data_IF_476493986301
#
_entry.id   IF_476493986301
#
_cell.length_a   1.000
_cell.length_b   1.000
_cell.length_c   1.000
_cell.angle_alpha   90.00
_cell.angle_beta   90.00
_cell.angle_gamma   90.00
#
_symmetry.space_group_name_H-M   'P 1'
#
loop_
_entity.id
_entity.type
_entity.pdbx_description
1 polymer ?
#
# COMPACT_ATOMS: atom_id res chain seq x y z
N UNK A 1 -10.85 -4.10 2.39
CA UNK A 1 -11.06 -2.35 2.68
C UNK A 1 -11.48 -1.31 0.97
N UNK A 2 -12.37 -0.76 0.53
CA UNK A 2 -12.80 -0.70 -0.31
C UNK A 2 -11.71 1.03 -0.55
N UNK A 3 -11.02 0.99 -1.66
CA UNK A 3 -9.98 1.92 -2.16
C UNK A 3 -10.46 3.31 -2.67
N UNK A 4 -11.80 3.33 -3.08
CA UNK A 4 -12.82 4.14 -3.47
C UNK A 4 -13.30 5.47 -2.12
N UNK A 5 -13.13 5.37 -1.27
CA UNK A 5 -13.41 6.25 -0.37
C UNK A 5 -12.48 7.08 0.31
N UNK A 6 -11.34 6.28 0.05
CA UNK A 6 -9.79 7.35 0.58
C UNK A 6 -9.31 7.99 -0.84
N UNK A 7 -9.80 7.67 -1.86
CA UNK A 7 -9.49 8.42 -3.34
C UNK A 7 -10.66 9.65 -2.93
N UNK A 8 -11.77 9.37 -3.06
CA UNK A 8 -13.17 10.22 -2.73
C UNK A 8 -13.20 11.63 -2.22
N UNK A 9 -12.75 10.95 -0.96
CA UNK A 9 -12.95 12.12 0.49
C UNK A 9 -11.16 12.26 0.68
N UNK A 10 -10.67 11.07 1.64
CA UNK A 10 -9.56 11.43 2.27
C UNK A 10 -8.02 12.66 1.80
N UNK A 11 -7.97 11.79 0.33
CA UNK A 11 -7.16 12.64 -0.38
C UNK A 11 -7.35 14.15 -0.89
N UNK A 12 -8.61 14.30 -1.49
CA UNK A 12 -9.18 15.90 -1.82
C UNK A 12 -9.19 16.64 -0.37
N UNK A 13 -9.27 16.41 0.39
CA UNK A 13 -9.23 16.75 1.86
C UNK A 13 -8.30 17.34 2.40
N UNK A 14 -7.08 16.70 2.27
CA UNK A 14 -5.59 15.96 2.73
C UNK A 14 -5.06 17.28 2.08
N UNK A 15 -5.23 16.82 0.44
CA UNK A 15 -4.81 17.86 -0.43
C UNK A 15 -4.58 19.45 -0.35
N UNK A 16 -6.11 19.44 0.14
CA UNK A 16 -6.77 21.12 0.42
C UNK A 16 -5.80 21.73 1.68
N UNK A 17 -6.31 20.57 2.41
CA UNK A 17 -5.65 21.49 3.81
C UNK A 17 -3.74 21.03 4.09
N UNK A 18 -3.39 20.38 3.41
CA UNK A 18 -1.49 20.12 3.29
C UNK A 18 -1.23 21.74 2.35
N UNK A 19 -2.25 22.03 1.28
CA UNK A 19 -1.98 23.32 0.34
C UNK A 19 -2.09 24.52 1.62
N UNK A 20 -3.28 24.56 2.13
CA UNK A 20 -3.08 25.54 3.58
C UNK A 20 -2.72 25.72 4.04
N UNK A 21 -1.82 25.14 4.48
CA UNK A 21 -0.69 25.14 6.03
C UNK A 21 0.67 24.59 4.68
N UNK A 22 1.11 24.38 3.81
CA UNK A 22 2.28 24.70 3.19
C UNK A 22 2.74 25.94 3.15
N UNK A 23 1.49 26.83 2.61
CA UNK A 23 1.94 28.23 2.71
C UNK A 23 1.70 28.94 3.48
N UNK A 24 0.89 28.27 4.77
CA UNK A 24 1.37 29.28 6.08
C UNK A 24 2.21 29.07 6.40
N UNK A 25 3.64 28.11 6.00
CA UNK A 25 5.28 28.17 6.23
C UNK A 25 5.60 29.03 5.61
N UNK A 26 5.87 28.74 4.31
CA UNK A 26 6.65 28.96 3.36
C UNK A 26 6.30 30.51 2.48
N UNK A 27 5.08 30.72 2.87
CA UNK A 27 4.70 31.91 1.93
C UNK A 27 4.66 31.54 0.42
N UNK A 28 4.40 30.65 -0.03
CA UNK A 28 5.04 30.82 -1.86
C UNK A 28 3.63 29.93 -2.22
N UNK A 29 2.77 30.34 -3.06
CA UNK A 29 1.49 29.30 -3.49
C UNK A 29 2.21 28.28 -4.55
N UNK A 30 3.29 28.18 -5.13
CA UNK A 30 2.95 27.00 -6.06
C UNK A 30 4.76 26.28 -4.96
N UNK A 31 4.56 25.81 -3.80
CA UNK A 31 5.41 25.04 -3.43
C UNK A 31 4.22 23.64 -2.97
N UNK A 32 3.23 24.09 -2.33
CA UNK A 32 2.13 22.85 -2.40
C UNK A 32 2.02 21.96 -3.27
N UNK A 33 1.56 22.58 -4.68
CA UNK A 33 0.83 21.94 -5.27
C UNK A 33 2.06 21.50 -5.98
N UNK A 34 3.07 21.76 -6.32
CA UNK A 34 4.54 20.85 -6.64
C UNK A 34 4.97 19.92 -6.17
N UNK A 35 5.13 19.74 -4.73
CA UNK A 35 5.09 18.89 -3.48
C UNK A 35 4.26 17.56 -3.85
N UNK A 36 2.79 17.90 -3.96
CA UNK A 36 1.48 16.98 -4.08
C UNK A 36 1.67 16.28 -5.31
N UNK A 37 1.68 17.54 -6.18
CA UNK A 37 1.79 16.58 -7.39
C UNK A 37 2.66 15.57 -7.91
N UNK A 38 4.47 15.95 -7.16
CA UNK A 38 5.39 15.13 -7.24
C UNK A 38 5.18 13.70 -6.69
N UNK A 39 4.17 13.89 -5.50
CA UNK A 39 4.13 12.64 -4.58
C UNK A 39 3.20 11.99 -4.91
N UNK A 40 2.00 12.61 -5.07
CA UNK A 40 1.06 12.04 -6.12
C UNK A 40 1.59 11.19 -6.91
N UNK A 41 2.48 11.63 -8.54
CA UNK A 41 2.47 11.22 -9.22
C UNK A 41 3.77 9.85 -8.94
N UNK A 42 4.97 9.99 -8.35
CA UNK A 42 5.26 8.83 -7.74
C UNK A 42 3.98 7.76 -7.28
N UNK A 43 3.44 7.76 -6.62
CA UNK A 43 2.25 6.67 -5.95
C UNK A 43 1.39 6.60 -6.92
N UNK A 44 0.89 7.21 -8.34
CA UNK A 44 0.64 6.89 -9.19
C UNK A 44 1.60 5.49 -9.77
N UNK A 45 2.74 5.63 -10.22
CA UNK A 45 3.28 5.31 -10.62
C UNK A 45 4.10 3.63 -10.14
N UNK A 46 3.58 3.56 -8.93
CA UNK A 46 4.11 2.59 -8.06
C UNK A 46 2.66 1.49 -7.49
N UNK A 47 1.53 2.61 -7.46
CA UNK A 47 0.47 1.40 -7.04
C UNK A 47 -0.96 1.60 -7.84
N UNK A 48 -1.25 2.68 -8.89
CA UNK A 48 -2.36 2.71 -9.90
C UNK A 48 -1.88 3.07 -10.67
N UNK A 49 -3.35 2.91 -11.62
CA UNK A 49 -3.15 2.63 -13.04
C UNK A 49 -3.32 4.33 -13.86
N UNK A 50 -3.15 4.19 -15.28
CA UNK A 50 -2.90 5.54 -15.84
C UNK A 50 -4.52 6.65 -15.59
N UNK A 51 -5.44 5.73 -15.22
CA UNK A 51 -6.48 6.94 -15.06
C UNK A 51 -6.56 7.45 -13.97
N UNK A 52 -5.66 6.89 -13.00
CA UNK A 52 -5.45 8.26 -11.37
C UNK A 52 -5.06 8.96 -11.67
N UNK A 53 -4.66 9.71 -13.02
CA UNK A 53 -3.70 10.65 -13.44
C UNK A 53 -4.68 12.17 -13.29
N UNK A 54 -5.85 11.55 -13.56
CA UNK A 54 -6.80 12.40 -13.53
C UNK A 54 -7.40 12.87 -12.33
N UNK A 55 -7.08 12.42 -11.04
CA UNK A 55 -7.33 12.01 -9.65
C UNK A 55 -5.80 13.29 -9.05
N UNK A 56 -4.78 12.97 -9.84
CA UNK A 56 -3.50 13.48 -9.20
C UNK A 56 -3.70 15.32 -9.40
N UNK A 57 -4.30 15.32 -10.92
CA UNK A 57 -4.58 16.61 -11.43
C UNK A 57 -5.86 17.27 -10.03
N UNK A 58 -6.74 16.75 -9.63
CA UNK A 58 -7.73 17.11 -9.28
C UNK A 58 -6.91 17.50 -7.73
N UNK A 59 -6.07 16.93 -7.00
CA UNK A 59 -5.92 16.88 -5.80
C UNK A 59 -4.25 18.26 -6.11
N UNK A 60 -3.65 18.08 -6.94
CA UNK A 60 -2.99 19.36 -7.31
C UNK A 60 -3.83 20.52 -7.17
N UNK A 61 -5.25 20.74 -7.87
CA UNK A 61 -5.74 21.90 -8.17
C UNK A 61 -6.43 21.88 -6.76
N UNK A 62 -6.65 21.28 -6.00
CA UNK A 62 -6.79 21.84 -4.28
C UNK A 62 -5.55 21.94 -3.42
N UNK A 63 -4.98 21.34 -3.65
CA UNK A 63 -4.05 22.21 -2.80
C UNK A 63 -3.56 23.67 -3.50
N UNK A 64 -3.20 23.60 -4.69
CA UNK A 64 -3.04 25.11 -4.84
C UNK A 64 -4.59 26.02 -4.35
N UNK A 65 -5.39 25.61 -4.74
CA UNK A 65 -6.89 26.55 -3.78
C UNK A 65 -6.24 27.03 -2.60
N UNK A 66 -6.41 25.87 -1.72
CA UNK A 66 -6.03 25.61 -0.53
C UNK A 66 -4.83 26.80 -0.18
N UNK A 67 -3.77 26.82 -1.00
CA UNK A 67 -2.72 28.25 -0.74
C UNK A 67 -3.36 28.90 -0.97
N UNK A 68 -4.00 29.27 -1.74
CA UNK A 68 -4.70 30.28 -2.17
C UNK A 68 -5.82 30.90 -1.01
N UNK A 69 -6.60 30.07 -0.78
CA UNK A 69 -7.05 30.58 0.47
C UNK A 69 -6.46 31.17 1.41
N UNK A 70 -5.62 30.07 1.80
CA UNK A 70 -4.34 30.94 3.13
C UNK A 70 -3.91 31.74 2.82
N UNK A 71 -3.30 32.71 1.18
CA UNK A 71 -2.99 33.90 1.08
C UNK A 71 -4.19 34.94 1.71
N UNK A 72 -5.25 34.90 0.95
CA UNK A 72 -5.82 35.78 1.45
C UNK A 72 -6.52 35.92 2.77
N UNK A 73 -6.46 35.11 3.69
CA UNK A 73 -6.67 34.71 5.10
C UNK A 73 -5.35 35.46 5.56
N UNK A 74 -4.26 35.23 5.37
CA UNK A 74 -2.89 35.61 6.33
C UNK A 74 -2.61 36.73 5.76
N UNK A 75 -2.84 37.42 4.65
CA UNK A 75 -3.11 38.87 4.30
C UNK A 75 -3.55 39.76 5.36
N UNK A 76 -4.59 38.88 6.15
CA UNK A 76 -5.81 40.06 6.75
C UNK A 76 -5.11 39.87 8.13
N UNK A 77 -4.70 38.32 8.52
CA UNK A 77 -4.08 37.58 9.92
C UNK A 77 -3.09 37.10 9.67
N UNK A 78 -1.52 37.70 10.38
CA UNK A 78 -0.81 37.12 10.32
C UNK A 78 -0.64 35.99 11.54
N UNK A 79 -0.77 34.94 11.67
CA UNK A 79 -0.46 33.95 12.75
C UNK A 79 0.63 34.50 13.27
N UNK A 80 0.75 34.67 14.70
CA UNK A 80 2.20 34.66 15.39
C UNK A 80 2.76 33.38 15.79
N UNK A 81 4.13 33.97 16.12
CA UNK A 81 4.66 32.71 15.71
C UNK A 81 5.03 31.39 16.60
N UNK A 82 4.02 31.56 17.56
CA UNK A 82 3.43 29.84 18.41
C UNK A 82 2.42 29.46 17.44
N UNK A 83 1.75 30.13 17.42
CA UNK A 83 0.86 29.52 16.24
C UNK A 83 1.11 28.78 15.29
N UNK A 84 1.79 29.49 14.41
CA UNK A 84 3.02 28.73 13.22
C UNK A 84 3.46 27.33 13.80
N UNK A 85 4.41 27.53 15.33
CA UNK A 85 4.89 26.54 15.72
C UNK A 85 4.05 24.98 15.99
N UNK A 86 3.29 25.46 16.35
CA UNK A 86 1.94 24.09 16.52
C UNK A 86 1.39 23.78 15.45
N UNK A 87 1.21 24.67 14.67
CA UNK A 87 0.58 24.10 13.15
C UNK A 87 1.60 23.28 12.48
N UNK A 88 2.84 23.45 12.84
CA UNK A 88 3.90 22.97 12.05
C UNK A 88 4.26 21.57 12.72
N UNK A 89 4.10 21.48 13.92
CA UNK A 89 4.28 20.02 14.59
C UNK A 89 2.87 19.07 14.53
N UNK A 90 2.14 19.41 14.27
CA UNK A 90 0.38 18.49 13.50
C UNK A 90 0.92 18.25 12.30
N UNK A 91 1.04 18.89 11.92
CA UNK A 91 1.54 18.80 10.13
C UNK A 91 2.61 17.87 10.11
N UNK A 92 3.60 17.47 10.72
CA UNK A 92 4.75 16.59 10.78
C UNK A 92 3.95 15.14 11.25
N UNK A 93 2.90 15.48 12.45
CA UNK A 93 2.58 14.53 13.18
C UNK A 93 1.34 13.32 12.17
N UNK A 94 0.69 14.75 11.65
CA UNK A 94 -0.02 13.95 10.49
C UNK A 94 -0.12 13.36 9.28
N UNK A 95 1.21 13.73 8.61
CA UNK A 95 2.07 13.48 7.91
C UNK A 95 2.75 12.13 8.10
N UNK A 96 3.22 11.94 9.12
CA UNK A 96 4.28 10.82 9.94
C UNK A 96 2.96 9.96 10.37
N UNK A 97 1.63 9.87 10.46
CA UNK A 97 0.89 9.23 11.00
C UNK A 97 0.27 8.76 9.37
N UNK A 98 -0.12 9.38 8.39
CA UNK A 98 -0.39 9.07 7.30
C UNK A 98 0.59 7.98 6.26
N UNK A 99 1.81 8.02 6.70
CA UNK A 99 2.67 7.30 6.21
C UNK A 99 3.08 6.12 7.16
N UNK A 100 2.64 6.33 8.34
CA UNK A 100 2.32 5.02 9.50
C UNK A 100 1.15 4.28 8.97
N UNK A 101 0.34 4.84 8.69
CA UNK A 101 -1.01 4.23 8.37
C UNK A 101 -0.83 3.56 6.61
N UNK A 102 -0.18 4.32 5.53
CA UNK A 102 0.29 2.97 4.41
C UNK A 102 1.28 2.22 4.61
N UNK A 103 2.27 2.30 5.62
CA UNK A 103 3.16 0.94 5.48
C UNK A 103 2.11 0.00 6.47
N UNK A 104 1.62 -0.44 7.19
CA UNK A 104 0.56 -1.10 8.28
C UNK A 104 -0.64 -1.18 7.49
N UNK A 105 -1.13 -0.44 6.37
CA UNK A 105 -2.18 -1.01 5.43
C UNK A 105 -1.99 -2.06 4.60
N UNK A 106 -2.69 -3.05 4.27
CA UNK A 106 -3.44 -4.41 3.45
C UNK A 106 -2.30 -4.12 2.27
N UNK A 107 -2.82 -2.96 1.04
CA UNK A 107 -2.38 -2.90 -0.03
C UNK A 107 -0.55 -3.25 -0.19
N UNK A 108 0.45 -2.40 1.02
CA UNK A 108 1.68 -2.39 1.08
C UNK A 108 1.41 -3.92 1.35
N UNK A 109 1.09 -4.57 2.36
CA UNK A 109 1.28 -6.11 3.04
C UNK A 109 1.29 -7.20 1.45
N UNK A 110 0.46 -7.05 1.04
CA UNK A 110 0.11 -7.56 -0.16
C UNK A 110 1.12 -7.51 -1.36
N UNK A 111 1.87 -6.50 -1.64
CA UNK A 111 2.60 -5.85 -2.94
C UNK A 111 3.73 -6.44 -2.16
N UNK A 112 4.27 -6.31 -0.75
CA UNK A 112 5.82 -6.82 -0.16
C UNK A 112 5.96 -8.27 -0.18
N UNK A 113 4.28 -9.12 -0.21
CA UNK A 113 4.32 -10.75 -0.16
C UNK A 113 4.52 -10.94 -1.39
N UNK A 114 4.01 -10.15 -2.68
CA UNK A 114 3.62 -10.71 -4.04
C UNK A 114 5.19 -10.98 -4.57
N UNK A 115 5.95 -9.37 -4.03
CA UNK A 115 7.46 -9.62 -4.63
C UNK A 115 7.97 -10.62 -3.84
N UNK A 116 7.82 -10.84 -2.57
CA UNK A 116 8.55 -12.24 -1.63
C UNK A 116 8.14 -12.77 -2.58
N UNK A 117 7.32 -13.62 -2.93
CA UNK A 117 6.92 -14.86 -3.84
C UNK A 117 7.51 -14.79 -4.91
N UNK A 118 7.48 -13.67 -5.80
CA UNK A 118 8.36 -13.98 -7.53
C UNK A 118 9.72 -14.02 -6.97
N UNK A 119 10.41 -13.11 -5.99
CA UNK A 119 11.75 -13.34 -5.75
C UNK A 119 12.42 -14.75 -5.30
N UNK A 120 11.64 -15.73 -4.78
CA UNK A 120 11.58 -16.82 -4.13
C UNK A 120 11.45 -17.88 -5.37
N UNK A 121 10.31 -17.50 -6.39
CA UNK A 121 10.10 -18.39 -7.82
C UNK A 121 11.18 -18.37 -8.55
N UNK A 122 11.89 -17.41 -8.34
CA UNK A 122 13.30 -17.26 -9.18
C UNK A 122 14.50 -17.52 -8.50
N UNK A 123 14.63 -17.70 -7.67
CA UNK A 123 15.45 -18.46 -7.00
C UNK A 123 15.75 -19.55 -7.02
N UNK A 124 14.01 -20.34 -7.00
CA UNK A 124 14.00 -21.82 -7.88
C UNK A 124 13.65 -21.78 -9.41
N UNK A 125 14.42 -21.03 -9.88
CA UNK A 125 14.33 -21.13 -11.58
C UNK A 125 13.19 -21.32 -12.14
N UNK A 126 11.73 -20.39 -11.53
CA UNK A 126 10.72 -20.55 -12.47
C UNK A 126 10.83 -18.90 -13.43
N UNK A 127 10.48 -18.61 -13.95
CA UNK A 127 10.38 -17.63 -14.86
C UNK A 127 8.77 -17.11 -14.71
N UNK A 128 9.01 -15.59 -15.17
CA UNK A 128 7.63 -14.94 -14.66
C UNK A 128 6.82 -15.64 -15.91
N UNK A 129 6.81 -15.71 -17.14
CA UNK A 129 6.12 -16.37 -18.11
C UNK A 129 5.76 -18.06 -17.67
N UNK A 130 5.92 -18.40 -16.58
CA UNK A 130 5.04 -19.67 -16.13
C UNK A 130 4.41 -19.29 -14.94
N UNK A 131 4.26 -18.41 -14.70
CA UNK A 131 2.92 -17.87 -13.43
C UNK A 131 2.16 -17.12 -14.46
N UNK A 132 0.65 -17.93 -13.79
CA UNK A 132 -0.47 -17.49 -14.64
C UNK A 132 -1.01 -16.40 -13.94
N UNK A 133 -0.65 -16.23 -12.15
CA UNK A 133 -1.41 -15.15 -11.25
C UNK A 133 -0.89 -15.48 -9.67
N UNK A 134 -0.53 -14.58 -9.35
CA UNK A 134 -0.12 -14.38 -7.86
C UNK A 134 -0.71 -13.33 -7.10
N UNK A 135 -2.29 -13.84 -6.42
CA UNK A 135 -3.29 -13.48 -6.08
C UNK A 135 -3.12 -13.50 -4.08
N UNK A 136 -2.81 -12.19 -3.63
CA UNK A 136 -2.10 -12.15 -2.41
C UNK A 136 -3.87 -11.79 -1.14
N UNK A 137 -4.11 -12.68 -0.49
CA UNK A 137 -4.98 -12.32 0.49
C UNK A 137 -4.58 -12.33 2.11
N UNK A 138 -5.15 -11.25 2.18
CA UNK A 138 -4.71 -10.93 3.62
C UNK A 138 -5.97 -11.61 4.85
N UNK A 139 -6.04 -12.41 4.92
CA UNK A 139 -7.45 -13.30 5.78
C UNK A 139 -6.91 -12.96 7.26
N UNK A 140 -7.74 -12.65 8.07
CA UNK A 140 -7.87 -11.66 9.25
C UNK A 140 -7.90 -12.98 10.33
N UNK A 141 -8.72 -13.94 9.97
CA UNK A 141 -8.75 -15.07 10.88
C UNK A 141 -8.21 -16.05 10.04
N UNK A 142 -7.69 -17.34 10.82
CA UNK A 142 -7.30 -18.98 9.98
C UNK A 142 -6.90 -19.72 11.50
N UNK A 143 -8.18 -20.22 12.26
CA UNK A 143 -8.47 -21.28 13.67
C UNK A 143 -7.75 -20.81 14.55
N UNK A 144 -8.19 -20.66 15.40
CA UNK A 144 -8.21 -20.41 17.10
C UNK A 144 -6.81 -19.73 17.55
N UNK A 145 -6.73 -19.17 16.69
CA UNK A 145 -4.98 -18.67 17.42
C UNK A 145 -4.83 -16.95 16.88
N UNK A 146 -4.42 -16.14 17.33
CA UNK A 146 -4.15 -14.59 17.46
C UNK A 146 -3.40 -14.36 16.17
N UNK A 147 -2.82 -15.02 15.37
CA UNK A 147 -2.26 -14.89 13.98
C UNK A 147 -2.98 -14.61 12.62
N UNK A 148 -2.32 -13.34 12.49
CA UNK A 148 -2.51 -12.39 10.99
C UNK A 148 -2.05 -12.95 9.94
N UNK A 149 -2.15 -14.33 9.31
CA UNK A 149 -1.48 -14.67 8.02
C UNK A 149 -1.63 -13.73 6.64
N UNK A 150 -0.31 -13.43 5.94
CA UNK A 150 -0.61 -13.09 4.64
C UNK A 150 -0.46 -14.13 3.57
N UNK A 151 -1.36 -14.09 2.91
CA UNK A 151 -1.08 -15.34 2.30
C UNK A 151 -1.49 -15.09 0.42
N UNK A 152 0.02 -15.81 -0.17
CA UNK A 152 -0.30 -15.75 -1.56
C UNK A 152 -0.26 -16.76 -2.04
N UNK A 153 -1.78 -16.84 -3.01
CA UNK A 153 -1.90 -18.06 -3.69
C UNK A 153 -1.18 -17.68 -5.24
N UNK A 154 -0.74 -18.82 -5.53
CA UNK A 154 -0.04 -18.86 -6.59
C UNK A 154 -0.30 -20.23 -7.62
N UNK A 155 -1.18 -19.57 -9.12
CA UNK A 155 -1.54 -20.75 -10.03
C UNK A 155 -0.84 -20.63 -11.11
N UNK A 156 0.34 -21.93 -11.60
CA UNK A 156 1.14 -22.03 -12.84
C UNK A 156 0.32 -22.30 -13.96
N UNK A 157 0.72 -21.71 -15.14
CA UNK A 157 0.11 -22.02 -16.28
C UNK A 157 0.16 -23.36 -17.10
N UNK A 158 1.42 -24.34 -16.36
CA UNK A 158 0.91 -25.94 -16.74
C UNK A 158 0.56 -26.78 -15.67
N UNK A 159 -0.31 -25.92 -14.74
CA UNK A 159 -1.04 -26.66 -13.66
C UNK A 159 -1.69 -25.75 -12.94
N UNK A 160 -2.88 -25.50 -14.29
CA UNK A 160 -3.69 -24.46 -13.90
C UNK A 160 -4.78 -25.01 -12.62
N UNK A 161 -5.21 -26.23 -12.48
CA UNK A 161 -6.32 -26.61 -11.57
C UNK A 161 -5.43 -26.60 -10.40
N UNK A 162 -4.18 -26.38 -10.23
CA UNK A 162 -3.60 -26.56 -8.45
C UNK A 162 -3.43 -24.86 -7.99
N UNK A 163 -3.96 -24.88 -6.77
CA UNK A 163 -3.35 -23.39 -6.44
C UNK A 163 -2.54 -23.61 -5.63
N UNK A 164 -1.04 -23.39 -5.00
CA UNK A 164 -0.11 -23.14 -4.27
C UNK A 164 -0.21 -21.81 -3.13
N UNK A 165 -0.30 -22.21 -2.38
CA UNK A 165 -0.22 -20.99 -1.45
C UNK A 165 0.68 -20.81 -0.05
N UNK A 166 1.41 -20.06 -0.58
CA UNK A 166 2.54 -19.30 0.35
C UNK A 166 2.00 -18.67 1.62
N UNK A 167 2.26 -19.05 2.33
CA UNK A 167 1.32 -18.35 3.87
C UNK A 167 2.82 -17.78 4.51
N UNK A 168 2.92 -16.32 5.04
CA UNK A 168 3.37 -15.66 5.67
C UNK A 168 3.04 -15.99 7.43
N UNK A 169 3.28 -16.31 8.12
CA UNK A 169 3.09 -16.30 10.11
C UNK A 169 4.06 -15.62 10.87
N UNK A 170 3.60 -14.65 11.15
CA UNK A 170 4.26 -13.91 12.20
C UNK A 170 3.98 -14.13 13.61
N UNK A 171 4.84 -15.06 13.77
CA UNK A 171 4.91 -16.18 15.46
C UNK A 171 6.09 -15.46 16.12
N UNK A 172 5.71 -14.68 17.40
CA UNK A 172 7.17 -14.34 18.34
C UNK A 172 8.30 -13.55 17.51
N UNK A 173 8.36 -13.04 16.83
CA UNK A 173 9.15 -12.31 16.15
C UNK A 173 9.80 -13.13 15.17
N UNK A 174 9.10 -14.28 14.57
CA UNK A 174 9.99 -15.23 13.61
C UNK A 174 8.90 -15.10 12.38
N UNK A 175 9.18 -14.87 11.32
CA UNK A 175 8.44 -15.07 10.01
C UNK A 175 8.36 -16.51 9.93
N UNK A 176 7.56 -17.62 9.23
CA UNK A 176 7.25 -19.04 9.23
C UNK A 176 6.41 -18.38 7.47
N UNK A 177 7.12 -19.15 6.71
CA UNK A 177 6.31 -19.77 5.54
C UNK A 177 6.14 -21.03 5.11
N UNK A 178 4.63 -21.17 5.16
CA UNK A 178 4.25 -22.84 4.66
C UNK A 178 3.42 -22.24 3.17
N UNK A 179 3.71 -23.73 2.73
CA UNK A 179 3.05 -23.75 1.88
C UNK A 179 2.43 -25.24 1.68
N UNK A 180 0.98 -24.76 1.63
CA UNK A 180 -0.28 -25.52 1.17
C UNK A 180 -0.54 -25.78 -0.42
N UNK A 181 -1.04 -26.86 -0.53
CA UNK A 181 -1.88 -26.53 -1.88
C UNK A 181 -3.23 -27.22 -1.65
N UNK A 182 -3.92 -26.51 -2.50
CA UNK A 182 -5.41 -27.06 -2.54
C UNK A 182 -6.27 -28.06 -3.71
N UNK A 183 -6.74 -29.06 -3.05
CA UNK A 183 -6.92 -30.19 -4.14
C UNK A 183 -8.52 -30.50 -4.24
N UNK A 184 -9.40 -29.70 -4.60
CA UNK A 184 -11.05 -30.08 -4.37
C UNK A 184 -11.16 -28.73 -3.77
N UNK A 185 -11.68 -29.99 -2.37
CA UNK A 185 -11.78 -28.74 -1.10
C UNK A 185 -11.09 -28.97 -0.62
N UNK A 186 -9.97 -29.92 0.12
CA UNK A 186 -9.12 -29.92 0.90
C UNK A 186 -7.61 -29.51 0.84
N UNK A 187 -7.28 -28.96 1.76
CA UNK A 187 -5.74 -28.21 2.06
C UNK A 187 -4.54 -29.63 2.36
N UNK A 188 -3.88 -29.51 2.11
CA UNK A 188 -2.76 -30.34 2.51
C UNK A 188 -1.41 -29.77 1.97
N UNK A 189 -0.31 -30.33 2.95
CA UNK A 189 0.49 -29.43 3.53
C UNK A 189 1.73 -30.78 3.38
N UNK A 190 1.79 -32.19 2.26
CA UNK A 190 2.51 -32.89 2.24
C UNK A 190 3.08 -32.72 0.56
N UNK A 191 4.31 -32.74 0.63
CA UNK A 191 4.98 -32.97 -0.74
C UNK A 191 4.41 -34.32 -1.88
N UNK A 192 4.46 -34.70 -2.90
CA UNK A 192 4.08 -35.88 -3.49
C UNK A 192 4.59 -35.13 -4.50
N UNK A 193 4.95 -36.70 -5.66
CA UNK A 193 5.69 -36.61 -6.94
C UNK A 193 4.65 -36.21 -8.29
N UNK A 194 3.19 -36.10 -7.63
CA UNK A 194 2.19 -35.20 -8.65
C UNK A 194 2.03 -34.18 -8.20
N UNK A 195 2.93 -33.39 -7.47
CA UNK A 195 2.92 -31.97 -7.58
C UNK A 195 4.28 -30.93 -7.73
N UNK A 196 4.55 -30.86 -8.97
CA UNK A 196 6.29 -30.84 -8.68
C UNK A 196 6.24 -29.55 -8.33
N UNK A 197 5.54 -28.77 -8.41
CA UNK A 197 6.11 -26.94 -7.49
C UNK A 197 5.85 -26.81 -6.39
N UNK A 198 5.16 -27.80 -5.83
CA UNK A 198 5.58 -27.79 -3.91
C UNK A 198 6.73 -27.91 -3.77
N UNK A 199 7.30 -27.21 -2.63
CA UNK A 199 8.71 -27.19 -2.10
C UNK A 199 8.86 -28.23 -0.90
N UNK A 200 9.78 -28.72 -0.80
CA UNK A 200 10.12 -30.08 -0.09
C UNK A 200 10.22 -29.67 1.35
N UNK A 201 10.43 -28.16 1.86
CA UNK A 201 10.88 -27.60 2.64
C UNK A 201 10.62 -26.33 3.11
N UNK A 202 8.81 -26.06 3.09
CA UNK A 202 8.24 -24.97 3.37
C UNK A 202 7.84 -24.95 4.63
N UNK A 203 7.81 -24.79 5.83
CA UNK A 203 7.40 -25.23 7.09
C UNK A 203 6.85 -23.86 7.98
#
# INVERSE_FOLDING_TARGET
>A
MDVLPYILFLFPISSFVTGVIIYAFVRKKYIAPILIFSLFLIIQFTFFNYTFFQMVCIYTFLAFSGSFTAEIVMKKYDPGKRLKKVLGIVMAGGVLALCAVMLLSKPYQSWVMEHKVKAHLKEMAYDESEIESIDTTYEHKRNTSRTKPVIAEVVFINDPEHTYRYIELRQKNKIKQMCEYKSGNVMKSEYTEERPHMIKNCY
#
